data_IF_294731063237
#
_entry.id   IF_294731063237
#
_cell.length_a   1.000
_cell.length_b   1.000
_cell.length_c   1.000
_cell.angle_alpha   90.00
_cell.angle_beta   90.00
_cell.angle_gamma   90.00
#
_symmetry.space_group_name_H-M   'P 1'
#
loop_
_entity.id
_entity.type
_entity.pdbx_description
1 polymer ?
#
# COMPACT_ATOMS: atom_id res chain seq x y z
N UNK A 1 -5.80 -31.82 31.29
CA UNK A 1 -5.02 -30.49 31.53
C UNK A 1 -5.57 -29.54 30.30
N UNK A 2 -7.08 -28.62 30.58
CA UNK A 2 -7.10 -28.26 29.56
C UNK A 2 -6.64 -26.61 29.78
N UNK A 3 -6.12 -26.34 28.81
CA UNK A 3 -5.53 -25.21 28.89
C UNK A 3 -6.46 -23.83 27.75
N UNK A 4 -7.64 -23.91 28.17
CA UNK A 4 -7.94 -22.80 27.36
C UNK A 4 -6.97 -21.51 27.61
N UNK A 5 -6.80 -20.89 27.03
CA UNK A 5 -5.87 -19.62 27.10
C UNK A 5 -5.77 -19.23 25.93
N UNK A 6 -6.78 -18.59 25.26
CA UNK A 6 -7.48 -17.02 25.55
C UNK A 6 -6.58 -16.09 25.08
N UNK A 7 -5.29 -16.23 24.50
CA UNK A 7 -4.26 -15.24 24.33
C UNK A 7 -5.18 -14.05 23.46
N UNK A 8 -5.86 -12.93 23.98
CA UNK A 8 -5.53 -11.98 22.88
C UNK A 8 -4.76 -11.28 22.00
N UNK A 9 -5.13 -11.02 20.94
CA UNK A 9 -4.12 -10.72 20.25
C UNK A 9 -5.32 -9.47 19.58
N UNK A 10 -4.99 -8.18 19.39
CA UNK A 10 -5.64 -7.16 18.38
C UNK A 10 -6.28 -6.64 17.92
N UNK A 11 -7.17 -7.67 17.73
CA UNK A 11 -8.22 -7.83 16.61
C UNK A 11 -7.91 -8.00 15.07
N UNK A 12 -6.54 -7.50 14.96
CA UNK A 12 -6.01 -7.25 13.49
C UNK A 12 -5.68 -9.20 12.82
N UNK A 13 -5.83 -9.13 11.60
CA UNK A 13 -5.14 -10.07 10.92
C UNK A 13 -3.60 -10.19 10.88
N UNK A 14 -3.48 -11.24 10.00
CA UNK A 14 -1.06 -11.92 9.90
C UNK A 14 -1.35 -11.31 9.04
N UNK A 15 -0.41 -10.39 8.32
CA UNK A 15 0.31 -9.82 7.69
C UNK A 15 -0.09 -10.50 6.23
N UNK A 16 0.21 -12.10 6.63
CA UNK A 16 0.35 -12.91 5.50
C UNK A 16 -1.04 -13.75 5.08
N UNK A 17 -2.39 -13.26 5.82
CA UNK A 17 -3.33 -13.26 5.73
C UNK A 17 -3.94 -12.56 4.91
N UNK A 18 -3.58 -11.16 4.70
CA UNK A 18 -4.33 -10.09 4.05
C UNK A 18 -4.50 -10.39 2.84
N UNK A 19 -5.89 -10.28 2.15
CA UNK A 19 -6.19 -10.25 1.23
C UNK A 19 -5.33 -9.93 -0.45
N UNK A 20 -4.92 -10.68 -1.28
CA UNK A 20 -4.23 -10.30 -2.04
C UNK A 20 -4.85 -9.59 -2.63
N UNK A 21 -4.04 -8.68 -3.26
CA UNK A 21 -4.49 -7.12 -3.44
C UNK A 21 -5.72 -6.16 -2.81
N UNK A 22 -5.40 -6.04 -1.80
CA UNK A 22 -6.04 -5.02 -0.31
C UNK A 22 -5.87 -3.73 -0.77
N UNK A 23 -4.75 -3.51 -2.01
CA UNK A 23 -4.65 -1.76 -2.15
C UNK A 23 -6.16 -1.31 -3.03
N UNK A 24 -6.86 -2.18 -3.93
CA UNK A 24 -7.87 -2.50 -4.67
C UNK A 24 -9.24 -2.50 -3.85
N UNK A 25 -8.87 -2.59 -2.57
CA UNK A 25 -10.53 -2.97 -1.49
C UNK A 25 -10.87 -1.43 -1.60
N UNK A 26 -12.34 -1.64 -0.82
CA UNK A 26 -13.12 -0.62 -0.54
C UNK A 26 -12.71 -0.56 1.07
N UNK A 27 -12.17 0.69 1.37
CA UNK A 27 -11.44 1.30 2.44
C UNK A 27 -9.71 1.24 2.44
N UNK A 28 -9.51 1.03 1.42
CA UNK A 28 -7.71 1.54 0.88
C UNK A 28 -7.74 2.85 1.12
N UNK A 29 -6.81 3.45 1.75
CA UNK A 29 -6.50 4.69 1.98
C UNK A 29 -5.00 4.97 1.14
N UNK A 30 -4.87 5.92 0.54
CA UNK A 30 -4.00 6.91 -0.16
C UNK A 30 -3.45 8.07 0.61
N UNK A 31 -2.24 8.13 0.64
CA UNK A 31 -1.97 9.66 1.16
C UNK A 31 -0.70 10.02 -0.13
N UNK A 32 -1.03 11.44 -0.17
CA UNK A 32 -0.33 12.23 -1.57
C UNK A 32 1.60 12.31 -1.19
N UNK A 33 2.42 11.87 -2.02
CA UNK A 33 3.58 12.30 -1.67
C UNK A 33 4.28 13.25 -1.97
N UNK A 34 3.21 13.40 -3.33
CA UNK A 34 3.77 14.73 -4.23
C UNK A 34 4.91 14.22 -5.51
N UNK A 35 5.94 14.99 -5.96
CA UNK A 35 6.97 14.92 -6.20
C UNK A 35 7.88 13.56 -5.94
N UNK A 36 7.82 13.55 -4.29
CA UNK A 36 8.69 12.46 -3.90
C UNK A 36 8.24 11.70 -3.53
N UNK A 37 8.99 10.38 -3.95
CA UNK A 37 7.73 8.63 -4.06
C UNK A 37 8.62 8.32 -3.02
N UNK A 38 9.34 8.83 -1.88
CA UNK A 38 9.47 8.01 -0.30
C UNK A 38 8.22 7.55 0.22
N UNK A 39 7.93 6.69 0.80
CA UNK A 39 6.55 6.52 1.80
C UNK A 39 6.93 7.29 2.70
N UNK A 40 6.34 7.79 3.88
CA UNK A 40 6.54 8.94 4.92
C UNK A 40 5.81 7.93 6.04
N UNK A 41 4.56 6.44 5.51
CA UNK A 41 4.37 6.12 7.14
C UNK A 41 5.05 4.77 7.01
N UNK A 42 5.80 3.90 5.82
CA UNK A 42 6.87 3.09 6.38
C UNK A 42 8.24 3.61 6.38
N UNK A 43 8.34 3.44 7.94
CA UNK A 43 9.93 3.37 8.74
C UNK A 43 10.77 2.19 7.84
N UNK A 44 11.12 2.52 6.34
CA UNK A 44 12.30 1.80 6.07
C UNK A 44 13.62 1.55 6.67
N UNK A 45 14.11 0.53 7.21
CA UNK A 45 15.76 0.43 7.92
C UNK A 45 16.17 1.83 7.00
N UNK A 46 17.40 2.78 8.75
CA UNK A 46 17.72 3.72 7.93
C UNK A 46 18.56 3.38 6.66
N UNK A 47 19.11 2.05 6.53
CA UNK A 47 20.28 1.76 5.20
C UNK A 47 19.15 2.24 3.83
N UNK A 48 18.20 2.04 4.02
CA UNK A 48 17.12 2.30 2.36
C UNK A 48 17.09 3.87 2.27
N UNK A 49 17.56 4.75 3.54
CA UNK A 49 17.30 6.35 2.91
C UNK A 49 18.70 6.49 2.59
N UNK A 50 19.82 5.71 2.60
CA UNK A 50 20.89 6.17 2.36
C UNK A 50 21.91 5.42 1.35
N UNK A 51 21.74 5.23 -0.29
CA UNK A 51 21.96 4.33 -1.07
C UNK A 51 21.56 4.44 -2.61
N UNK A 52 22.18 3.25 -2.88
CA UNK A 52 20.85 3.01 -4.58
C UNK A 52 19.93 1.78 -4.43
N UNK A 53 19.14 1.49 -2.61
CA UNK A 53 18.20 1.10 -2.16
C UNK A 53 17.26 1.88 -2.45
N UNK A 54 17.39 3.37 -3.08
CA UNK A 54 16.08 4.26 -3.37
C UNK A 54 15.02 4.01 -4.99
N UNK A 55 16.16 2.89 -5.25
CA UNK A 55 15.64 2.24 -6.48
C UNK A 55 14.93 1.22 -6.29
N UNK A 56 14.94 0.68 -4.76
CA UNK A 56 14.04 -0.85 -4.42
C UNK A 56 12.54 -0.57 -3.73
N UNK A 57 12.24 0.75 -3.88
CA UNK A 57 10.85 1.12 -3.59
C UNK A 57 10.36 0.95 -4.71
N UNK A 58 9.27 -0.26 -4.36
CA UNK A 58 8.31 -0.97 -5.10
C UNK A 58 6.98 -0.13 -5.70
N UNK A 59 7.55 1.24 -6.67
CA UNK A 59 6.23 1.63 -7.20
C UNK A 59 5.97 1.00 -8.37
N UNK A 60 4.71 1.35 -8.12
CA UNK A 60 3.62 1.01 -9.57
C UNK A 60 3.23 2.07 -10.35
N UNK A 61 3.84 2.39 -11.65
CA UNK A 61 3.01 3.34 -12.76
C UNK A 61 1.62 2.62 -12.65
N UNK A 62 0.27 3.54 -12.67
CA UNK A 62 -0.68 3.29 -12.58
C UNK A 62 -1.01 3.44 -14.15
N UNK A 63 -1.89 2.53 -14.85
CA UNK A 63 -2.16 2.72 -16.19
C UNK A 63 -3.65 3.81 -16.21
N UNK A 64 -3.36 4.91 -17.09
CA UNK A 64 -4.51 5.59 -17.19
C UNK A 64 -5.53 5.51 -16.96
N UNK A 65 -5.98 4.00 -17.93
CA UNK A 65 -7.19 3.68 -17.94
C UNK A 65 -8.00 2.89 -16.68
N UNK A 66 -6.94 3.14 -15.06
CA UNK A 66 -7.58 1.85 -14.31
C UNK A 66 -8.15 2.82 -13.85
N UNK A 67 -9.01 1.70 -12.96
CA UNK A 67 -9.98 2.29 -12.08
C UNK A 67 -8.89 3.20 -10.67
N UNK A 68 -8.25 2.18 -10.58
CA UNK A 68 -7.55 3.07 -9.29
C UNK A 68 -6.93 4.79 -9.61
N UNK A 69 -6.29 4.66 -11.04
CA UNK A 69 -6.11 5.99 -11.57
C UNK A 69 -7.34 6.95 -11.51
N UNK A 70 -8.27 6.60 -11.70
CA UNK A 70 -9.25 7.56 -11.94
C UNK A 70 -9.88 8.22 -10.48
N UNK A 71 -9.42 7.13 -9.82
CA UNK A 71 -9.96 7.09 -8.13
C UNK A 71 -8.91 8.23 -7.02
N UNK A 72 -7.24 8.31 -7.87
CA UNK A 72 -6.48 9.32 -7.30
C UNK A 72 -6.19 10.37 -8.09
N UNK A 73 -6.69 10.51 -9.50
CA UNK A 73 -6.86 11.63 -10.20
C UNK A 73 -8.04 12.80 -10.22
N UNK A 74 -9.19 11.86 -9.42
CA UNK A 74 -10.45 12.68 -9.56
C UNK A 74 -10.31 13.97 -10.14
N UNK A 75 -10.87 13.52 -11.82
CA UNK A 75 -10.93 14.48 -12.77
C UNK A 75 -9.77 15.82 -12.77
N UNK A 76 -8.67 15.73 -12.48
CA UNK A 76 -7.39 16.73 -12.24
C UNK A 76 -7.06 17.37 -11.27
N UNK A 77 -7.58 16.85 -9.98
CA UNK A 77 -7.19 17.17 -8.84
C UNK A 77 -6.51 16.04 -7.77
N UNK A 78 -5.62 16.45 -7.42
CA UNK A 78 -4.74 15.39 -6.64
C UNK A 78 -5.28 15.96 -4.95
N UNK A 79 -6.15 14.94 -4.09
CA UNK A 79 -6.52 15.22 -2.70
C UNK A 79 -5.38 14.86 -1.77
N UNK A 80 -5.11 15.20 -0.70
CA UNK A 80 -4.27 14.56 0.25
C UNK A 80 -3.79 13.46 0.77
N UNK A 81 -5.68 13.08 1.09
CA UNK A 81 -6.14 11.76 1.04
C UNK A 81 -7.07 11.12 0.17
N UNK A 82 -6.96 9.64 -0.16
CA UNK A 82 -7.93 9.18 -0.91
C UNK A 82 -8.60 8.22 -0.30
N UNK A 83 -9.64 7.55 -0.20
CA UNK A 83 -10.09 6.55 0.57
C UNK A 83 -11.39 5.95 -0.56
N UNK A 84 -10.53 4.30 -1.25
CA UNK A 84 -11.39 3.72 -1.98
C UNK A 84 -12.87 3.46 -1.61
N UNK A 85 -13.88 3.87 -2.09
CA UNK A 85 -15.66 3.73 -1.40
C UNK A 85 -15.88 2.20 -1.90
N UNK A 86 -15.45 1.99 -2.80
CA UNK A 86 -16.00 0.82 -3.58
C UNK A 86 -14.55 -0.42 -3.91
N UNK A 87 -15.13 -1.69 -4.16
CA UNK A 87 -13.92 -2.44 -4.42
C UNK A 87 -13.50 -1.85 -6.14
N UNK A 88 -11.91 -2.44 -6.53
CA UNK A 88 -11.96 -1.74 -7.84
C UNK A 88 -11.55 -2.92 -8.65
N UNK A 89 -11.69 -3.37 -9.73
CA UNK A 89 -11.36 -4.19 -10.79
C UNK A 89 -9.88 -3.56 -11.60
N UNK A 90 -8.68 -4.61 -10.79
CA UNK A 90 -7.62 -4.39 -11.34
C UNK A 90 -7.10 -4.25 -12.45
N UNK A 91 -6.52 -3.61 -13.19
CA UNK A 91 -6.17 -3.12 -14.42
C UNK A 91 -4.61 -3.33 -14.84
N UNK A 92 -3.72 -3.84 -16.19
CA UNK A 92 -2.36 -4.07 -15.95
C UNK A 92 -1.89 -4.41 -15.29
N UNK A 93 -0.86 -3.87 -14.62
CA UNK A 93 0.42 -4.11 -13.33
C UNK A 93 -0.54 -4.27 -12.22
N UNK A 94 -1.53 -4.01 -11.76
CA UNK A 94 -2.17 -3.48 -10.73
C UNK A 94 -2.72 -5.26 -10.38
N UNK A 95 -2.94 -6.25 -11.59
CA UNK A 95 -3.28 -7.67 -11.73
C UNK A 95 -1.89 -8.60 -11.34
N UNK A 96 -0.94 -8.11 -11.24
CA UNK A 96 0.63 -8.83 -11.29
C UNK A 96 0.98 -8.72 -10.25
N UNK A 97 0.85 -8.03 -8.63
CA UNK A 97 1.20 -7.97 -7.68
C UNK A 97 -0.02 -8.03 -6.47
N UNK A 98 0.45 -8.83 -5.41
CA UNK A 98 0.20 -8.97 -4.01
C UNK A 98 -0.61 -7.99 -3.59
N UNK A 99 0.04 -6.71 -3.51
CA UNK A 99 0.53 -5.48 -2.78
C UNK A 99 1.33 -4.15 -3.37
N UNK A 100 1.28 -2.85 -2.98
CA UNK A 100 1.85 -2.23 -3.51
C UNK A 100 2.32 -1.06 -2.06
N UNK A 101 3.38 -0.69 -1.99
CA UNK A 101 3.89 0.55 -1.17
C UNK A 101 3.18 2.05 -1.69
N UNK A 102 4.33 2.28 -2.80
CA UNK A 102 4.01 3.94 -4.12
C UNK A 102 3.40 3.42 -4.80
N UNK A 103 2.14 4.21 -5.19
CA UNK A 103 2.06 4.45 -6.93
C UNK A 103 2.16 5.44 -7.40
N UNK A 104 2.73 5.53 -8.63
CA UNK A 104 3.01 6.72 -9.75
C UNK A 104 1.32 6.88 -10.38
N UNK A 105 0.77 7.92 -10.02
CA UNK A 105 -0.29 8.29 -11.21
C UNK A 105 0.06 8.81 -11.88
N UNK A 106 1.23 10.22 -12.03
CA UNK A 106 1.30 11.08 -13.11
C UNK A 106 3.17 10.81 -13.23
N UNK A 107 3.44 11.04 -14.49
CA UNK A 107 5.00 10.95 -15.17
C UNK A 107 5.31 12.13 -15.33
N UNK A 108 4.62 13.35 -15.81
CA UNK A 108 4.75 14.71 -16.07
C UNK A 108 3.89 15.50 -16.01
N UNK A 109 3.67 16.21 -14.45
CA UNK A 109 5.10 15.78 -13.38
C UNK A 109 4.84 14.56 -12.28
N UNK A 110 5.90 14.24 -11.90
CA UNK A 110 5.54 13.19 -11.25
C UNK A 110 4.71 13.44 -10.11
N UNK A 111 3.87 12.49 -9.79
CA UNK A 111 3.35 12.58 -8.70
C UNK A 111 2.43 10.93 -8.32
N UNK A 112 2.93 11.16 -6.76
CA UNK A 112 2.89 9.71 -6.44
C UNK A 112 1.90 9.65 -4.98
N UNK A 113 1.32 8.66 -4.84
CA UNK A 113 0.61 8.20 -3.64
C UNK A 113 0.92 6.92 -2.70
N UNK A 114 1.30 7.31 -1.56
CA UNK A 114 1.52 5.82 -0.50
C UNK A 114 0.42 5.08 -0.40
N UNK A 115 0.41 4.24 -0.34
CA UNK A 115 -0.78 2.91 0.01
C UNK A 115 -0.74 2.56 1.39
N UNK A 116 -1.63 3.34 2.58
CA UNK A 116 -1.68 2.66 3.99
C UNK A 116 -2.41 1.75 4.48
N UNK A 117 -1.10 0.70 4.06
CA UNK A 117 -1.74 -0.94 4.62
C UNK A 117 -3.03 -0.46 5.82
N UNK A 118 -3.72 -1.84 5.93
CA UNK A 118 -4.64 -1.63 7.54
C UNK A 118 -3.60 -2.34 8.19
N UNK A 119 -3.24 -2.24 9.39
CA UNK A 119 -2.71 -2.62 10.38
C UNK A 119 -2.59 -4.38 10.79
N UNK A 120 -2.03 -4.84 10.32
CA UNK A 120 -1.73 -6.36 10.19
C UNK A 120 -0.57 -6.72 11.92
N UNK A 121 -0.98 -8.00 11.87
CA UNK A 121 0.10 -8.62 12.96
C UNK A 121 1.31 -9.05 11.88
N UNK A 122 2.71 -9.06 12.23
CA UNK A 122 3.74 -10.07 11.69
C UNK A 122 4.19 -11.38 12.51
N UNK A 123 3.59 -12.75 12.77
CA UNK A 123 3.98 -13.68 13.33
C UNK A 123 5.71 -13.80 13.68
N UNK A 124 6.32 -12.84 14.58
CA UNK A 124 7.87 -13.08 14.90
C UNK A 124 7.80 -14.96 15.24
N UNK A 125 8.18 -15.69 14.10
CA UNK A 125 8.48 -17.13 14.31
C UNK A 125 10.12 -17.26 15.40
N UNK A 126 9.73 -17.20 16.43
CA UNK A 126 11.13 -17.61 17.16
C UNK A 126 11.56 -19.20 16.75
N UNK A 127 12.47 -19.80 16.14
CA UNK A 127 13.48 -20.66 15.24
C UNK A 127 14.14 -20.67 16.57
N UNK A 128 14.18 -21.74 17.89
CA UNK A 128 15.11 -21.99 19.07
C UNK A 128 16.19 -22.56 18.96
#
# INVERSE_FOLDING_TARGET
HDLTGGYIGDTYPLCVDMPGKAFLHKGAKYLLLGSNPLPELMVDHPDLQHGDLYLDIKRMVLDPSSNLYAELYNEGEYRAVVTLTENLYCAGNECDVDTVRVVQVATNPDIFYEYVPLPCVHQAFYEG
#
